data_IF_876029879750
#
_entry.id   IF_876029879750
#
_cell.length_a   1.000
_cell.length_b   1.000
_cell.length_c   1.000
_cell.angle_alpha   90.00
_cell.angle_beta   90.00
_cell.angle_gamma   90.00
#
_symmetry.space_group_name_H-M   'P 1'
#
loop_
_entity.id
_entity.type
_entity.pdbx_description
1 polymer ?
#
# COMPACT_ATOMS: atom_id res chain seq x y z
N UNK A 1 -13.86 13.31 -11.02
CA UNK A 1 -12.91 12.58 -11.96
C UNK A 1 -13.62 11.97 -12.47
N UNK A 2 -13.68 11.53 -13.74
CA UNK A 2 -14.01 10.32 -14.42
C UNK A 2 -13.47 9.13 -13.85
N UNK A 3 -14.34 8.05 -15.09
CA UNK A 3 -13.34 6.82 -14.17
C UNK A 3 -12.04 6.39 -15.51
N UNK A 4 -12.34 7.14 -16.70
CA UNK A 4 -11.29 7.28 -18.18
C UNK A 4 -9.99 7.91 -17.38
N UNK A 5 -10.29 9.40 -16.44
CA UNK A 5 -9.16 9.97 -15.96
C UNK A 5 -8.44 9.15 -14.71
N UNK A 6 -9.53 8.42 -14.06
CA UNK A 6 -8.69 7.39 -12.75
C UNK A 6 -7.45 6.93 -13.52
N UNK A 7 -8.17 5.79 -14.69
CA UNK A 7 -7.93 4.85 -15.53
C UNK A 7 -6.36 5.70 -16.34
N UNK A 8 -6.11 6.27 -16.81
CA UNK A 8 -5.39 7.34 -17.03
C UNK A 8 -3.92 7.69 -16.31
N UNK A 9 -4.61 8.56 -15.28
CA UNK A 9 -3.75 8.61 -13.98
C UNK A 9 -3.14 7.22 -13.39
N UNK A 10 -3.74 5.97 -13.40
CA UNK A 10 -2.79 4.77 -12.66
C UNK A 10 -1.99 4.33 -13.66
N UNK A 11 -2.54 4.50 -15.31
CA UNK A 11 -1.68 3.26 -16.11
C UNK A 11 -0.50 4.34 -16.64
N UNK A 12 -0.43 5.59 -16.34
CA UNK A 12 0.77 6.60 -16.46
C UNK A 12 1.85 6.70 -15.69
N UNK A 13 1.69 5.96 -14.36
CA UNK A 13 2.18 6.02 -12.97
C UNK A 13 3.30 4.97 -13.50
N UNK A 14 4.84 5.76 -13.20
CA UNK A 14 5.74 4.88 -13.28
C UNK A 14 5.80 3.28 -12.81
N UNK A 15 5.58 3.32 -11.31
CA UNK A 15 5.31 2.34 -11.04
C UNK A 15 4.44 1.22 -11.41
N UNK A 16 3.34 1.32 -12.18
CA UNK A 16 2.56 0.34 -12.55
C UNK A 16 3.23 -0.26 -13.55
N UNK A 17 3.38 0.94 -14.50
CA UNK A 17 4.08 0.46 -15.77
C UNK A 17 5.39 -0.44 -15.61
N UNK A 18 6.42 -0.33 -14.34
CA UNK A 18 7.30 -1.15 -13.91
C UNK A 18 6.40 -2.59 -13.52
N UNK A 19 5.47 -2.65 -12.58
CA UNK A 19 4.44 -3.76 -12.74
C UNK A 19 4.14 -4.54 -13.75
N UNK A 20 3.92 -3.69 -14.86
CA UNK A 20 2.84 -4.45 -15.98
C UNK A 20 4.10 -4.92 -16.70
N UNK A 21 5.36 -4.79 -16.55
CA UNK A 21 6.77 -4.94 -17.29
C UNK A 21 6.64 -6.48 -17.11
N UNK A 22 7.23 -6.62 -15.32
CA UNK A 22 7.98 -7.47 -14.44
C UNK A 22 6.35 -8.90 -14.73
N UNK A 23 5.07 -8.61 -14.54
CA UNK A 23 4.31 -9.70 -14.99
C UNK A 23 4.31 -10.44 -16.27
N UNK A 24 4.73 -9.12 -17.20
CA UNK A 24 5.02 -9.78 -18.96
C UNK A 24 6.41 -11.00 -18.62
N UNK A 25 7.12 -10.20 -18.00
CA UNK A 25 8.70 -10.75 -17.91
C UNK A 25 8.75 -11.98 -17.11
N UNK A 26 7.60 -12.26 -16.09
CA UNK A 26 7.68 -13.45 -15.17
C UNK A 26 6.92 -14.87 -16.05
N UNK A 27 5.89 -14.37 -16.60
CA UNK A 27 5.21 -15.12 -18.01
C UNK A 27 6.21 -15.27 -18.99
N UNK A 28 7.00 -14.89 -19.62
CA UNK A 28 8.19 -14.94 -20.47
C UNK A 28 8.83 -16.25 -19.57
N UNK A 29 9.21 -15.79 -18.49
CA UNK A 29 9.80 -16.54 -17.55
C UNK A 29 9.28 -18.50 -17.16
N UNK A 30 7.66 -17.79 -17.06
CA UNK A 30 6.87 -18.65 -17.24
C UNK A 30 6.83 -19.77 -18.66
N UNK A 31 6.50 -19.70 -19.89
CA UNK A 31 6.53 -20.00 -21.01
C UNK A 31 8.36 -20.77 -21.23
N UNK A 32 9.09 -19.99 -20.96
CA UNK A 32 10.27 -20.54 -20.91
C UNK A 32 11.11 -21.79 -20.19
N UNK A 33 10.06 -21.80 -18.77
CA UNK A 33 10.61 -23.03 -17.98
C UNK A 33 9.10 -24.18 -17.85
N UNK A 34 8.54 -24.46 -18.87
CA UNK A 34 7.07 -24.87 -18.46
C UNK A 34 7.18 -26.20 -19.04
N UNK A 35 8.09 -27.03 -19.68
CA UNK A 35 8.45 -28.07 -20.37
C UNK A 35 9.27 -28.59 -19.06
N UNK A 36 9.84 -28.08 -18.15
CA UNK A 36 10.22 -28.26 -16.90
C UNK A 36 9.53 -28.76 -15.56
N UNK A 37 8.29 -27.78 -15.32
CA UNK A 37 7.33 -27.55 -14.40
C UNK A 37 5.81 -28.39 -14.89
N UNK A 38 5.44 -28.24 -13.33
CA UNK A 38 4.15 -28.62 -13.64
C UNK A 38 3.32 -27.40 -13.93
N UNK A 39 2.29 -27.76 -14.18
CA UNK A 39 1.24 -26.27 -14.73
C UNK A 39 0.16 -26.35 -13.58
N UNK A 40 -0.14 -27.08 -12.98
CA UNK A 40 -0.76 -27.34 -11.45
C UNK A 40 0.22 -26.51 -10.69
N UNK A 41 1.17 -27.02 -10.18
CA UNK A 41 2.39 -26.07 -9.54
C UNK A 41 2.38 -25.11 -9.82
N UNK A 42 2.32 -24.05 -11.04
CA UNK A 42 2.44 -22.75 -11.41
C UNK A 42 1.28 -22.27 -11.45
N UNK A 43 0.02 -22.89 -11.52
CA UNK A 43 -1.11 -21.96 -11.25
C UNK A 43 -1.37 -21.71 -9.47
N UNK A 44 -0.69 -23.09 -8.90
CA UNK A 44 -0.90 -23.05 -7.62
C UNK A 44 -0.02 -22.06 -6.82
N UNK A 45 1.14 -21.72 -7.22
CA UNK A 45 2.61 -20.63 -6.66
C UNK A 45 1.66 -19.20 -7.27
N UNK A 46 1.34 -18.90 -8.42
CA UNK A 46 0.47 -17.67 -8.55
C UNK A 46 -1.08 -17.06 -7.83
N UNK A 47 -1.67 -18.28 -7.80
CA UNK A 47 -2.55 -18.02 -6.55
C UNK A 47 -2.40 -17.63 -5.16
N UNK A 48 -1.21 -18.73 -4.74
CA UNK A 48 -0.32 -18.65 -3.46
C UNK A 48 0.10 -17.12 -3.78
N UNK A 49 0.32 -16.61 -4.56
CA UNK A 49 1.55 -15.29 -4.49
C UNK A 49 0.44 -13.88 -4.70
N UNK A 50 -0.59 -14.20 -5.29
CA UNK A 50 -1.72 -13.11 -4.92
C UNK A 50 -2.33 -12.96 -3.71
N UNK A 51 -2.19 -14.54 -2.74
CA UNK A 51 -2.95 -14.46 -1.89
C UNK A 51 -1.93 -13.85 -0.69
N UNK A 52 -0.25 -13.88 -0.72
CA UNK A 52 0.51 -13.59 -0.13
C UNK A 52 0.38 -11.88 0.61
N UNK A 53 0.07 -11.53 -1.08
CA UNK A 53 0.08 -10.27 -0.75
C UNK A 53 -0.95 -9.24 0.44
N UNK A 54 -2.41 -9.64 0.28
CA UNK A 54 -3.49 -9.00 1.65
C UNK A 54 -2.69 -9.40 2.56
N UNK A 55 -2.19 -10.32 3.09
CA UNK A 55 -1.72 -10.60 4.41
C UNK A 55 -0.27 -9.64 4.26
N UNK A 56 0.61 -9.49 3.51
CA UNK A 56 1.77 -9.24 3.74
C UNK A 56 1.48 -7.54 4.07
N UNK A 57 0.25 -7.33 3.23
CA UNK A 57 -0.27 -5.75 3.16
C UNK A 57 -0.56 -5.47 5.01
N UNK A 58 -1.29 -5.97 5.01
CA UNK A 58 -2.30 -6.21 6.31
C UNK A 58 -1.11 -5.93 7.90
N UNK A 59 0.21 -7.06 7.51
CA UNK A 59 1.35 -6.50 8.72
C UNK A 59 2.21 -5.46 8.75
N UNK A 60 2.46 -5.56 7.29
CA UNK A 60 3.04 -4.33 7.14
C UNK A 60 2.44 -3.14 7.43
N UNK A 61 1.23 -2.36 6.91
CA UNK A 61 0.46 -1.41 7.16
C UNK A 61 0.25 -1.49 8.90
N UNK A 62 -0.20 -2.07 9.50
CA UNK A 62 -0.61 -1.77 10.93
C UNK A 62 0.98 -1.92 11.51
N UNK A 63 2.06 -3.07 11.36
CA UNK A 63 3.10 -3.04 12.45
C UNK A 63 4.49 -2.27 11.32
N UNK A 64 4.33 -1.88 10.51
CA UNK A 64 5.65 -1.06 9.80
C UNK A 64 5.38 0.28 9.33
N UNK A 65 4.06 0.14 8.74
CA UNK A 65 3.69 1.92 8.04
C UNK A 65 3.04 2.68 8.93
N UNK A 66 2.26 1.70 10.55
CA UNK A 66 1.53 2.89 11.40
C UNK A 66 2.54 2.68 12.40
N UNK A 67 3.98 2.15 12.62
CA UNK A 67 4.87 1.72 13.32
C UNK A 67 5.78 2.66 13.86
N UNK A 68 5.72 2.92 15.83
CA UNK A 68 6.31 4.34 15.85
C UNK A 68 7.52 4.11 15.92
N UNK A 69 8.29 2.63 15.42
CA UNK A 69 9.38 2.74 16.05
C UNK A 69 10.55 3.35 14.96
N UNK A 70 10.75 3.25 13.59
CA UNK A 70 10.66 3.68 12.28
C UNK A 70 11.27 5.21 12.90
N UNK A 71 10.21 6.25 13.16
CA UNK A 71 10.50 7.92 13.26
C UNK A 71 11.46 8.15 14.70
N UNK A 72 11.10 7.35 15.62
CA UNK A 72 12.28 7.23 16.66
C UNK A 72 13.94 6.72 15.97
N UNK A 73 14.19 6.45 15.76
CA UNK A 73 15.23 6.05 14.73
C UNK A 73 15.84 6.53 13.38
N UNK A 74 16.88 7.72 13.75
CA UNK A 74 17.00 8.98 12.61
C UNK A 74 17.09 7.85 11.34
N UNK A 75 18.04 6.96 11.17
CA UNK A 75 17.85 5.96 9.65
C UNK A 75 16.95 5.56 9.05
N UNK A 76 15.68 5.46 9.80
CA UNK A 76 14.47 4.71 9.46
C UNK A 76 13.51 5.94 9.34
N UNK A 77 13.88 7.35 10.26
CA UNK A 77 13.01 8.20 9.71
C UNK A 77 11.91 8.34 8.72
N UNK A 78 13.53 8.72 7.30
CA UNK A 78 13.00 9.23 5.95
C UNK A 78 12.16 7.96 5.36
N UNK A 79 12.25 7.13 5.50
CA UNK A 79 11.63 5.78 4.80
C UNK A 79 10.47 6.07 5.49
N UNK A 80 10.71 5.88 6.62
CA UNK A 80 8.39 6.05 7.78
C UNK A 80 8.20 6.98 6.88
N UNK A 81 8.71 8.53 7.02
CA UNK A 81 8.29 9.65 6.41
C UNK A 81 7.72 9.09 4.95
N UNK A 82 8.67 8.26 3.83
CA UNK A 82 8.14 8.69 2.68
C UNK A 82 7.23 7.36 2.31
N UNK A 83 6.84 6.53 2.82
CA UNK A 83 6.28 5.12 2.60
C UNK A 83 4.73 5.49 3.07
N UNK A 84 4.69 5.93 4.00
CA UNK A 84 2.97 5.78 4.54
C UNK A 84 2.87 7.15 5.60
N UNK A 85 3.66 7.74 6.02
CA UNK A 85 3.17 9.13 7.00
C UNK A 85 2.86 10.23 5.53
N UNK A 86 3.38 10.48 5.39
CA UNK A 86 3.06 11.64 3.69
C UNK A 86 2.22 11.49 3.28
N UNK A 87 1.91 10.11 3.03
CA UNK A 87 0.43 9.74 2.40
C UNK A 87 -0.75 9.79 3.24
N UNK A 88 -0.69 9.82 4.76
CA UNK A 88 -1.95 10.12 5.49
C UNK A 88 -2.05 11.84 5.89
N UNK A 89 -0.67 12.18 6.04
CA UNK A 89 -0.74 14.14 5.42
C UNK A 89 -0.90 14.55 4.09
N UNK A 90 -0.83 13.61 3.14
CA UNK A 90 -1.78 14.26 2.02
C UNK A 90 -2.15 13.24 1.10
N UNK A 91 -3.12 12.71 1.10
CA UNK A 91 -4.06 11.24 0.97
C UNK A 91 -3.87 11.22 -0.52
N UNK A 92 -4.10 12.76 -1.36
CA UNK A 92 -4.40 12.87 -2.71
C UNK A 92 -3.13 12.78 -3.33
N UNK A 93 -2.08 13.16 -2.99
CA UNK A 93 -0.91 13.40 -3.64
C UNK A 93 -0.21 12.07 -4.27
N UNK A 94 -0.16 11.53 -5.68
CA UNK A 94 0.37 10.34 -6.45
C UNK A 94 1.69 10.07 -6.12
N UNK A 95 2.48 11.65 -5.95
CA UNK A 95 3.61 10.87 -5.48
C UNK A 95 4.23 10.19 -4.03
N UNK A 96 2.78 9.70 -3.30
CA UNK A 96 3.09 9.19 -1.97
C UNK A 96 1.57 8.28 -1.76
N UNK A 97 1.13 7.98 -2.78
CA UNK A 97 0.08 7.19 -3.20
C UNK A 97 0.27 5.42 -2.97
N UNK A 98 0.98 5.55 -4.26
CA UNK A 98 1.36 3.89 -4.81
C UNK A 98 2.90 3.86 -3.79
N UNK A 99 3.20 2.09 -3.59
CA UNK A 99 3.95 1.32 -3.04
C UNK A 99 5.60 2.11 -3.81
N UNK A 100 6.39 3.10 -3.30
CA UNK A 100 7.83 2.91 -3.90
C UNK A 100 8.12 1.59 -4.38
N UNK A 101 9.07 1.63 -5.72
CA UNK A 101 9.61 0.59 -6.22
C UNK A 101 10.71 0.00 -5.29
N UNK A 102 11.56 0.74 -4.60
CA UNK A 102 12.26 0.30 -3.92
C UNK A 102 12.55 -0.40 -2.64
N UNK A 103 10.72 -0.40 -2.46
CA UNK A 103 10.73 -0.85 -1.12
C UNK A 103 9.74 -2.34 -1.18
N UNK A 104 8.93 -1.97 -2.57
CA UNK A 104 7.76 -2.97 -2.95
C UNK A 104 9.00 -4.24 -3.76
N UNK A 105 8.98 -3.95 -4.62
CA UNK A 105 9.91 -4.88 -5.41
C UNK A 105 11.01 -6.10 -4.29
N UNK A 106 11.89 -5.65 -3.82
CA UNK A 106 13.01 -6.38 -3.08
C UNK A 106 12.15 -6.89 -1.89
N UNK A 107 10.72 -6.96 -1.22
CA UNK A 107 9.65 -7.57 -0.84
C UNK A 107 9.10 -8.41 -1.20
N UNK A 108 8.31 -8.56 -2.11
CA UNK A 108 8.10 -9.10 -3.37
C UNK A 108 9.18 -10.22 -3.83
N UNK A 109 9.90 -9.79 -4.52
CA UNK A 109 11.16 -10.80 -4.44
C UNK A 109 11.27 -11.81 -3.54
N UNK A 110 11.87 -11.51 -2.24
CA UNK A 110 12.37 -12.37 -1.52
C UNK A 110 10.95 -12.74 -0.30
N UNK A 111 9.82 -12.25 -0.62
CA UNK A 111 9.01 -12.99 -0.02
C UNK A 111 8.28 -14.66 -1.09
N UNK A 112 7.58 -14.24 -1.75
CA UNK A 112 7.09 -14.48 -3.03
C UNK A 112 7.71 -15.58 -3.72
N UNK A 113 9.12 -15.25 -4.20
CA UNK A 113 9.69 -15.82 -4.84
C UNK A 113 10.17 -17.31 -4.41
N UNK A 114 10.77 -17.49 -3.22
CA UNK A 114 11.02 -18.12 -2.62
C UNK A 114 9.85 -19.56 -2.68
N UNK A 115 8.47 -18.73 -2.06
CA UNK A 115 7.39 -19.50 -1.67
C UNK A 115 7.15 -20.59 -3.33
N UNK A 116 7.34 -19.56 -4.05
CA UNK A 116 7.05 -20.09 -5.22
C UNK A 116 8.03 -21.08 -6.24
N UNK A 117 9.33 -20.89 -5.75
CA UNK A 117 10.47 -21.88 -5.62
C UNK A 117 9.80 -23.01 -5.14
N UNK A 118 9.67 -23.26 -4.16
CA UNK A 118 9.19 -24.07 -3.39
C UNK A 118 8.24 -24.77 -3.81
N UNK A 119 7.13 -24.71 -4.49
CA UNK A 119 5.96 -25.43 -5.11
C UNK A 119 6.43 -25.76 -7.12
N UNK A 120 6.92 -24.85 -7.86
CA UNK A 120 7.23 -24.98 -9.07
C UNK A 120 8.62 -24.71 -9.58
N UNK A 121 9.67 -24.45 -8.36
CA UNK A 121 10.71 -24.15 -9.29
C UNK A 121 10.86 -23.53 -9.80
N UNK A 122 11.72 -22.53 -10.70
CA UNK A 122 12.13 -21.44 -11.39
C UNK A 122 10.57 -21.05 -12.24
N UNK A 123 9.30 -21.75 -12.20
CA UNK A 123 8.23 -21.41 -12.71
C UNK A 123 7.34 -20.72 -11.92
N UNK A 124 7.48 -21.76 -10.45
CA UNK A 124 7.03 -21.57 -9.51
C UNK A 124 7.56 -20.10 -8.90
N UNK A 125 8.54 -19.89 -8.60
CA UNK A 125 8.81 -18.74 -8.24
C UNK A 125 8.76 -17.39 -9.11
N UNK A 126 8.39 -17.73 -10.57
CA UNK A 126 8.34 -16.37 -11.34
C UNK A 126 6.32 -16.41 -11.58
N UNK A 127 5.92 -17.42 -11.20
CA UNK A 127 4.35 -17.31 -10.95
C UNK A 127 3.91 -16.94 -10.05
N UNK A 128 4.26 -17.36 -8.87
CA UNK A 128 4.31 -16.29 -7.49
C UNK A 128 4.53 -14.77 -7.60
N UNK A 129 5.64 -14.34 -7.96
CA UNK A 129 5.47 -12.82 -8.26
C UNK A 129 4.97 -12.32 -8.74
N UNK A 130 4.55 -13.09 -9.99
CA UNK A 130 4.04 -12.40 -11.10
C UNK A 130 2.22 -12.67 -10.58
N UNK A 131 1.38 -13.28 -9.86
CA UNK A 131 0.41 -13.34 -8.62
C UNK A 131 0.70 -12.25 -7.54
N UNK A 132 1.97 -11.88 -7.03
CA UNK A 132 1.76 -10.79 -5.89
C UNK A 132 1.77 -9.43 -6.65
N UNK A 133 2.83 -9.24 -8.00
CA UNK A 133 2.56 -7.95 -8.44
C UNK A 133 1.37 -7.77 -9.39
N UNK A 134 0.53 -9.01 -9.52
CA UNK A 134 -0.90 -8.79 -9.93
C UNK A 134 -1.46 -8.16 -9.12
N UNK A 135 -1.59 -8.86 -7.61
CA UNK A 135 -2.57 -8.30 -6.78
C UNK A 135 -1.77 -6.73 -6.03
N UNK A 136 -0.77 -6.83 -6.67
CA UNK A 136 -0.47 -5.25 -5.88
C UNK A 136 -0.82 -4.20 -7.15
N UNK A 137 -1.08 -4.59 -8.45
CA UNK A 137 -1.70 -3.26 -9.12
C UNK A 137 -3.22 -3.37 -8.74
N UNK A 138 -3.89 -4.73 -8.75
CA UNK A 138 -5.52 -4.47 -8.42
C UNK A 138 -5.40 -3.76 -6.77
N UNK A 139 -4.66 -3.89 -6.21
CA UNK A 139 -4.77 -2.80 -4.71
C UNK A 139 -4.49 -1.32 -4.91
N UNK A 140 -3.39 -1.39 -5.72
CA UNK A 140 -2.93 0.01 -5.81
C UNK A 140 -4.42 0.74 -7.15
N UNK A 141 -5.01 -0.01 -7.70
CA UNK A 141 -5.78 0.94 -8.67
C UNK A 141 -6.84 0.91 -8.02
N UNK A 142 -7.04 0.51 -7.04
CA UNK A 142 -8.91 0.63 -6.08
C UNK A 142 -8.57 1.61 -4.80
N UNK A 143 -7.26 1.53 -4.16
CA UNK A 143 -6.53 2.64 -3.22
C UNK A 143 -6.49 3.61 -4.09
N UNK A 144 -5.84 3.99 -5.72
CA UNK A 144 -6.01 5.23 -6.41
C UNK A 144 -7.38 6.06 -6.17
N UNK A 145 -8.67 5.02 -6.39
CA UNK A 145 -10.01 5.89 -6.69
C UNK A 145 -10.31 6.05 -5.48
N UNK A 146 -9.56 5.33 -4.52
CA UNK A 146 -10.34 5.95 -3.03
C UNK A 146 -9.73 7.27 -2.39
N UNK A 147 -8.69 7.54 -3.27
CA UNK A 147 -8.31 8.68 -2.71
C UNK A 147 -8.63 10.25 -3.26
N UNK A 148 -8.57 9.73 -4.51
CA UNK A 148 -8.88 10.11 -6.04
C UNK A 148 -10.54 11.15 -5.95
N UNK A 149 -10.86 12.18 -6.00
CA UNK A 149 -11.85 12.48 -6.69
C UNK A 149 -13.00 11.73 -7.45
N UNK A 150 -12.71 10.78 -7.19
CA UNK A 150 -13.64 10.09 -8.58
C UNK A 150 -14.93 9.16 -7.25
N UNK A 151 -16.14 9.26 -7.99
CA UNK A 151 -17.11 8.34 -7.18
C UNK A 151 -17.24 6.59 -7.94
N UNK A 152 -17.23 6.02 -7.12
CA UNK A 152 -16.80 4.58 -7.80
C UNK A 152 -18.50 3.72 -7.66
N UNK A 153 -19.02 3.42 -9.19
CA UNK A 153 -20.33 3.20 -9.63
C UNK A 153 -20.63 1.70 -8.39
N UNK A 154 -20.01 0.87 -8.31
CA UNK A 154 -19.71 -0.71 -7.53
C UNK A 154 -19.71 -0.20 -5.59
N UNK A 155 -20.98 -0.87 -5.77
CA UNK A 155 -21.36 -0.79 -4.14
C UNK A 155 -19.93 -1.35 -3.51
N UNK A 156 -19.27 -2.13 -3.71
CA UNK A 156 -18.53 -2.62 -2.97
C UNK A 156 -17.24 -1.73 -3.11
N UNK A 157 -16.90 -1.39 -4.32
CA UNK A 157 -15.57 -0.13 -3.75
C UNK A 157 -16.17 0.69 -3.36
N UNK A 158 -17.17 1.60 -3.15
CA UNK A 158 -17.88 2.62 -2.46
C UNK A 158 -17.46 2.17 -0.62
N UNK A 159 -17.91 0.96 -0.40
CA UNK A 159 -17.72 0.25 1.38
C UNK A 159 -16.30 0.64 1.02
N UNK A 160 -15.42 0.09 0.45
CA UNK A 160 -14.27 -0.11 0.22
C UNK A 160 -13.38 1.35 0.60
N UNK A 161 -13.63 2.17 0.05
CA UNK A 161 -13.68 3.61 -0.15
C UNK A 161 -14.07 4.34 1.20
N UNK A 162 -15.12 4.10 1.42
CA UNK A 162 -15.50 4.37 2.63
C UNK A 162 -14.89 3.94 4.55
N UNK A 163 -14.34 3.01 4.22
CA UNK A 163 -13.65 2.59 5.35
C UNK A 163 -12.31 2.91 5.33
N UNK A 164 -11.60 2.83 4.03
CA UNK A 164 -10.21 3.33 4.10
C UNK A 164 -10.29 5.04 3.95
N UNK A 165 -11.25 5.67 3.82
CA UNK A 165 -11.71 7.16 4.05
C UNK A 165 -11.20 7.39 5.89
N UNK A 166 -12.42 6.13 6.30
CA UNK A 166 -12.16 6.44 7.78
C UNK A 166 -11.11 5.76 8.18
N UNK A 167 -10.26 4.89 7.89
CA UNK A 167 -8.85 4.73 8.30
C UNK A 167 -7.78 6.06 8.19
N UNK A 168 -8.17 6.93 7.21
CA UNK A 168 -6.83 8.37 6.91
C UNK A 168 -7.43 9.57 7.78
N UNK A 169 -8.94 9.49 8.08
CA UNK A 169 -9.42 10.76 8.63
C UNK A 169 -10.17 10.56 9.94
N UNK A 170 -10.39 9.26 10.29
CA UNK A 170 -11.67 9.38 11.54
C UNK A 170 -10.65 8.75 12.63
N UNK A 171 -10.06 7.03 12.20
CA UNK A 171 -9.12 6.20 13.58
C UNK A 171 -8.45 5.64 12.53
N UNK A 172 -6.66 5.61 12.84
CA UNK A 172 -6.11 5.16 11.85
C UNK A 172 -5.16 3.88 12.32
N UNK A 173 -5.90 3.32 13.67
CA UNK A 173 -5.94 2.01 14.69
C UNK A 173 -6.59 0.53 14.03
N UNK A 174 -7.26 1.09 12.69
CA UNK A 174 -8.06 0.04 12.42
C UNK A 174 -8.42 0.08 10.97
N UNK A 175 -8.93 -0.92 10.28
CA UNK A 175 -8.81 -1.29 8.65
C UNK A 175 -8.04 -0.86 8.09
N UNK A 176 -7.02 -1.66 8.63
CA UNK A 176 -5.52 -1.99 7.78
C UNK A 176 -5.77 -2.20 6.19
N UNK A 177 -6.69 -2.84 5.80
CA UNK A 177 -6.74 -3.35 4.54
C UNK A 177 -7.25 -2.40 3.70
N UNK A 178 -7.32 -2.71 2.30
CA UNK A 178 -7.66 -1.73 1.24
C UNK A 178 -8.51 -1.98 -0.05
N UNK A 179 -7.82 -3.52 -0.21
CA UNK A 179 -9.25 -4.10 -1.37
C UNK A 179 -10.13 -5.29 -0.34
N UNK A 180 -9.64 -5.79 0.66
CA UNK A 180 -10.46 -6.72 1.54
C UNK A 180 -10.27 -6.62 2.95
N UNK A 181 -10.80 -6.80 3.65
CA UNK A 181 -11.07 -7.02 5.48
C UNK A 181 -10.45 -7.89 6.57
N UNK A 182 -10.89 -9.24 5.77
CA UNK A 182 -10.36 -10.42 6.06
C UNK A 182 -9.35 -10.48 7.28
N UNK A 183 -8.28 -9.81 7.27
CA UNK A 183 -7.17 -9.92 8.07
C UNK A 183 -7.93 -9.02 9.36
N UNK A 184 -8.93 -8.00 8.98
CA UNK A 184 -8.56 -6.86 10.18
C UNK A 184 -9.60 -7.81 11.09
N UNK A 185 -10.55 -8.62 10.67
CA UNK A 185 -11.31 -9.32 11.28
C UNK A 185 -10.75 -10.66 11.90
N UNK A 186 -10.14 -11.14 11.55
CA UNK A 186 -9.39 -12.30 12.07
C UNK A 186 -8.77 -11.38 13.68
N UNK A 187 -7.82 -10.30 13.11
CA UNK A 187 -7.19 -9.92 14.38
C UNK A 187 -7.60 -8.89 15.03
N UNK A 188 -9.07 -8.61 14.56
CA UNK A 188 -9.91 -7.59 15.82
C UNK A 188 -9.40 -6.42 15.90
N UNK A 189 -9.07 -5.58 14.68
CA UNK A 189 -9.25 -4.37 14.30
C UNK A 189 -9.75 -3.52 13.08
N UNK A 190 -11.15 -4.70 12.67
CA UNK A 190 -12.39 -4.18 11.14
C UNK A 190 -13.49 -3.13 12.52
N UNK A 191 -13.76 -1.84 11.77
CA UNK A 191 -14.92 -1.10 12.17
C UNK A 191 -15.61 -1.00 11.05
N UNK A 192 -16.88 -1.63 11.28
CA UNK A 192 -17.97 -1.29 9.77
C UNK A 192 -18.57 -0.11 9.31
N UNK A 193 -18.27 1.42 10.55
CA UNK A 193 -18.63 2.28 10.22
C UNK A 193 -17.87 3.39 11.30
N UNK A 194 -18.05 4.41 11.60
CA UNK A 194 -17.41 5.13 12.12
C UNK A 194 -17.76 5.49 14.03
N UNK A 195 -18.97 5.17 13.44
CA UNK A 195 -19.15 5.10 14.90
C UNK A 195 -19.32 3.92 15.58
N UNK A 196 -18.08 2.95 15.07
CA UNK A 196 -17.99 1.60 15.71
C UNK A 196 -16.47 1.90 16.37
N UNK A 197 -16.01 2.87 16.01
CA UNK A 197 -14.21 3.43 16.71
C UNK A 197 -14.13 4.93 16.68
N UNK A 198 -13.80 5.03 18.21
CA UNK A 198 -13.52 6.33 18.58
C UNK A 198 -12.69 7.20 17.58
N UNK A 199 -12.98 8.49 17.91
CA UNK A 199 -12.24 9.46 16.38
C UNK A 199 -10.60 9.84 17.18
N UNK A 200 -10.21 9.58 16.52
CA UNK A 200 -8.19 9.97 16.63
C UNK A 200 -7.72 11.61 15.93
N UNK A 201 -6.88 11.92 17.06
CA UNK A 201 -6.16 13.40 16.99
C UNK A 201 -4.96 12.97 16.13
N UNK A 202 -4.55 11.66 15.72
CA UNK A 202 -3.05 11.35 14.73
C UNK A 202 -3.44 10.46 13.56
N UNK A 203 -4.74 10.25 13.29
CA UNK A 203 -5.29 10.12 11.82
C UNK A 203 -4.30 10.42 10.83
N UNK A 204 -3.88 11.82 11.16
CA UNK A 204 -2.87 12.18 9.84
C UNK A 204 -1.55 12.44 9.96
N UNK A 205 -0.93 12.10 11.49
CA UNK A 205 0.32 12.24 11.73
C UNK A 205 0.95 10.76 12.69
N UNK A 206 0.39 9.76 12.62
CA UNK A 206 0.29 8.35 12.82
C UNK A 206 1.25 8.50 14.13
N UNK A 207 0.49 9.49 14.78
CA UNK A 207 1.09 9.44 16.42
C UNK A 207 2.87 10.04 16.25
N UNK A 208 2.70 11.24 15.31
CA UNK A 208 3.82 12.05 15.54
C UNK A 208 3.20 12.96 15.44
N UNK A 209 3.59 13.54 16.81
CA UNK A 209 2.82 14.90 17.48
C UNK A 209 3.94 15.97 17.34
N UNK A 210 3.92 17.43 18.07
CA UNK A 210 4.74 18.88 18.43
C UNK A 210 5.59 17.58 19.28
N UNK A 211 5.01 16.59 20.87
CA UNK A 211 5.82 16.11 21.87
C UNK A 211 6.88 15.52 21.06
N UNK A 212 6.29 14.36 20.16
CA UNK A 212 7.61 13.11 19.87
C UNK A 212 8.35 14.05 18.82
N UNK A 213 7.64 14.91 18.11
CA UNK A 213 8.83 15.88 17.29
C UNK A 213 9.64 16.73 17.90
N UNK A 214 9.65 17.06 19.15
CA UNK A 214 10.52 17.70 19.75
C UNK A 214 11.88 16.80 20.90
N UNK A 215 11.47 15.04 20.72
CA UNK A 215 11.79 14.51 20.78
C UNK A 215 13.00 13.74 19.85
N UNK A 216 12.09 13.23 18.88
CA UNK A 216 13.06 12.71 17.83
C UNK A 216 12.51 13.61 16.86
N UNK A 217 13.61 14.36 16.42
CA UNK A 217 13.51 15.56 15.34
C UNK A 217 13.57 15.65 13.97
N UNK A 218 14.07 14.09 13.80
CA UNK A 218 14.35 13.82 11.93
C UNK A 218 13.04 13.62 11.04
N UNK A 219 12.32 13.51 11.56
CA UNK A 219 11.09 13.66 10.65
C UNK A 219 10.79 15.18 10.63
N UNK A 220 10.75 15.76 11.29
CA UNK A 220 10.26 17.40 11.46
C UNK A 220 11.48 18.01 10.91
N UNK A 221 12.88 17.81 10.98
CA UNK A 221 14.25 18.46 10.12
C UNK A 221 13.94 17.75 8.65
N UNK A 222 13.16 16.82 8.07
CA UNK A 222 12.83 16.55 6.93
C UNK A 222 11.74 17.37 6.10
N UNK A 223 10.98 17.07 7.00
CA UNK A 223 9.51 18.26 6.49
C UNK A 223 9.60 19.40 6.30
N UNK A 224 10.58 20.41 7.28
CA UNK A 224 11.02 21.71 7.52
C UNK A 224 11.92 21.79 5.97
N UNK A 225 13.40 21.16 5.66
CA UNK A 225 13.96 20.60 4.49
C UNK A 225 12.99 20.86 3.62
N UNK A 226 12.25 20.21 3.41
CA UNK A 226 11.38 20.61 1.79
C UNK A 226 10.93 21.15 1.13
N UNK A 227 10.83 22.62 2.34
CA UNK A 227 9.86 23.73 2.24
C UNK A 227 8.18 23.83 1.92
N UNK A 228 7.48 24.35 1.85
CA UNK A 228 6.15 24.51 0.94
C UNK A 228 6.29 24.27 0.01
N UNK A 229 6.33 22.92 -0.48
CA UNK A 229 5.80 22.65 -2.19
C UNK A 229 4.05 23.13 -2.57
N UNK A 230 4.46 23.31 -3.45
CA UNK A 230 2.67 24.13 -4.65
C UNK A 230 2.25 22.62 -4.74
N UNK A 231 1.12 22.93 -4.00
CA UNK A 231 0.06 21.53 -3.70
C UNK A 231 0.22 20.73 -2.57
N UNK A 232 0.56 20.97 -1.24
CA UNK A 232 0.78 20.75 -0.02
C UNK A 232 0.78 21.50 0.71
N UNK A 233 0.28 22.92 0.89
CA UNK A 233 0.09 24.18 1.50
C UNK A 233 -0.76 24.42 1.91
N UNK A 234 -1.80 23.34 1.25
CA UNK A 234 -3.43 23.99 1.28
C UNK A 234 -4.45 23.45 2.53
N UNK A 235 -3.67 22.20 3.17
CA UNK A 235 -4.13 22.08 4.40
C UNK A 235 -3.77 21.52 4.92
N UNK A 236 -2.47 22.14 5.65
CA UNK A 236 -2.30 22.36 6.76
C UNK A 236 -2.28 23.21 8.11
N UNK A 237 -3.91 23.59 8.03
CA UNK A 237 -4.27 24.71 9.23
C UNK A 237 -5.60 23.62 9.59
N UNK A 238 -4.87 23.65 11.11
CA UNK A 238 -6.10 23.32 11.87
C UNK A 238 -6.98 24.34 12.14
N UNK A 239 -7.77 23.69 11.67
CA UNK A 239 -9.48 24.35 12.16
C UNK A 239 -9.04 24.68 14.06
N UNK A 240 -9.12 26.27 13.98
CA UNK A 240 -9.27 27.22 15.35
C UNK A 240 -9.99 26.46 16.13
#
# INVERSE_FOLDING_TARGET
MTFEDLWRAYITYPAIQVYAGLILFSFGVIAFTLSSSSILATIAAFALGAFLFPIAWYLLHRFVLHGSWMYKTPYFASLWKRVHYDHHRFPNDLSVLFGGLHTTLPTIVFVAGPVGWLIGGPAGAAASIAGTLTMTMITEFLHCGQHLAFEPKSNFWRVMKERHLAHHFHNENGNYGITEFVWDRIFGTFYATQADAPRTRTARNLGYDADMAARYPWVKELTDAEGERPGRAAEATPAA
#
